data_IF_775252841467
#
_entry.id   IF_775252841467
#
_cell.length_a   1.000
_cell.length_b   1.000
_cell.length_c   1.000
_cell.angle_alpha   90.00
_cell.angle_beta   90.00
_cell.angle_gamma   90.00
#
_symmetry.space_group_name_H-M   'P 1'
#
loop_
_entity.id
_entity.type
_entity.pdbx_description
1 polymer ?
#
# COMPACT_ATOMS: atom_id res chain seq x y z
N UNK A 1 -14.12 -10.70 -1.61
CA UNK A 1 -14.90 -10.19 -2.69
C UNK A 1 -14.37 -10.19 -3.84
N UNK A 2 -14.80 -10.41 -5.11
CA UNK A 2 -14.48 -10.54 -6.50
C UNK A 2 -14.17 -8.53 -6.66
N UNK A 3 -13.21 -8.54 -7.42
CA UNK A 3 -12.97 -7.76 -8.53
C UNK A 3 -14.26 -6.58 -8.92
N UNK A 4 -14.82 -6.16 -7.72
CA UNK A 4 -16.10 -4.93 -8.16
C UNK A 4 -15.96 -4.25 -8.25
N UNK A 5 -17.23 -2.93 -8.83
CA UNK A 5 -17.02 -2.05 -8.85
C UNK A 5 -17.07 -1.02 -7.61
N UNK A 6 -17.85 -2.19 -6.28
CA UNK A 6 -18.05 -1.90 -5.15
C UNK A 6 -17.12 -1.55 -4.71
N UNK A 7 -16.13 -2.21 -4.76
CA UNK A 7 -14.72 -1.89 -3.47
C UNK A 7 -14.30 -0.14 -3.71
N UNK A 8 -14.00 -0.11 -5.31
CA UNK A 8 -13.67 1.13 -5.77
C UNK A 8 -14.61 2.24 -5.82
N UNK A 9 -16.09 2.08 -5.44
CA UNK A 9 -16.57 2.98 -4.79
C UNK A 9 -16.65 3.00 -3.47
N UNK A 10 -16.43 2.04 -2.03
CA UNK A 10 -16.05 1.89 -0.77
C UNK A 10 -15.24 3.33 -0.85
N UNK A 11 -13.72 2.65 -0.88
CA UNK A 11 -12.77 4.16 -1.34
C UNK A 11 -13.11 4.92 -1.53
N UNK A 12 -13.46 5.12 -2.55
CA UNK A 12 -13.92 6.71 -3.06
C UNK A 12 -14.87 7.33 -1.92
N UNK A 13 -16.04 6.70 -1.33
CA UNK A 13 -16.74 7.23 -0.17
C UNK A 13 -15.78 7.68 0.77
N UNK A 14 -15.15 6.53 1.27
CA UNK A 14 -13.82 7.07 2.54
C UNK A 14 -12.52 8.09 2.33
N UNK A 15 -12.18 7.97 0.95
CA UNK A 15 -11.37 9.32 0.70
C UNK A 15 -12.35 10.59 0.99
N UNK A 16 -13.86 10.63 -0.03
CA UNK A 16 -14.36 12.12 0.30
C UNK A 16 -14.72 12.08 1.53
N UNK A 17 -15.03 11.33 2.91
CA UNK A 17 -15.39 11.47 3.88
C UNK A 17 -13.84 11.87 4.86
N UNK A 18 -13.01 11.21 4.74
CA UNK A 18 -11.84 11.77 5.23
C UNK A 18 -11.47 13.13 5.27
N UNK A 19 -11.46 13.23 3.80
CA UNK A 19 -11.24 14.49 3.03
C UNK A 19 -11.78 15.42 3.89
N UNK A 20 -13.16 15.85 3.82
CA UNK A 20 -14.18 16.27 4.14
C UNK A 20 -13.91 16.59 6.21
N UNK A 21 -13.22 16.10 6.47
CA UNK A 21 -12.76 16.71 7.88
C UNK A 21 -11.55 16.74 8.38
N UNK A 22 -11.21 17.57 6.66
CA UNK A 22 -10.08 18.63 6.77
C UNK A 22 -8.88 17.43 6.95
N UNK A 23 -8.48 16.40 6.82
CA UNK A 23 -7.28 14.99 7.35
C UNK A 23 -6.71 14.92 5.61
N UNK A 24 -5.67 14.39 5.70
CA UNK A 24 -4.78 14.01 4.67
C UNK A 24 -4.97 12.68 4.70
N UNK A 25 -5.18 12.15 3.21
CA UNK A 25 -5.69 11.06 3.08
C UNK A 25 -4.85 10.87 1.62
N UNK A 26 -4.30 9.30 1.71
CA UNK A 26 -3.97 8.92 0.19
C UNK A 26 -3.62 7.85 0.15
N UNK A 27 -4.34 7.89 -1.31
CA UNK A 27 -5.03 6.73 -2.31
C UNK A 27 -3.85 5.90 -3.02
N UNK A 28 -3.78 4.62 -3.25
CA UNK A 28 -2.44 4.53 -4.42
C UNK A 28 -2.97 2.76 -4.80
N UNK A 29 -3.00 2.58 -6.13
CA UNK A 29 -2.65 1.44 -6.84
C UNK A 29 -1.90 0.65 -7.53
N UNK A 30 -2.04 -0.65 -6.88
CA UNK A 30 -0.88 -1.64 -7.56
C UNK A 30 -0.65 -1.25 -8.81
N UNK A 31 -1.76 -1.39 -9.72
CA UNK A 31 -1.89 -1.41 -11.43
C UNK A 31 -2.35 -0.08 -11.50
N UNK A 32 -2.24 0.48 -12.92
CA UNK A 32 -2.20 1.39 -13.52
C UNK A 32 -3.81 1.61 -13.86
N UNK A 33 -4.41 0.47 -14.71
CA UNK A 33 -5.54 0.75 -14.82
C UNK A 33 -6.22 0.87 -13.70
N UNK A 34 -6.07 0.37 -12.65
CA UNK A 34 -6.66 0.57 -11.11
C UNK A 34 -6.74 1.50 -10.57
N UNK A 35 -4.82 2.91 -10.98
CA UNK A 35 -5.26 3.67 -10.33
C UNK A 35 -5.56 4.92 -10.93
N UNK A 36 -5.87 4.44 -11.74
CA UNK A 36 -7.18 5.65 -13.22
C UNK A 36 -8.56 5.76 -12.35
N UNK A 37 -8.90 5.00 -11.48
CA UNK A 37 -9.98 4.93 -10.98
C UNK A 37 -9.97 5.55 -9.61
N UNK A 38 -8.83 5.69 -8.74
CA UNK A 38 -8.80 6.89 -7.95
C UNK A 38 -8.38 8.12 -7.93
N UNK A 39 -8.75 8.88 -6.87
CA UNK A 39 -8.31 10.30 -7.27
C UNK A 39 -7.09 10.69 -7.21
N UNK A 40 -5.93 10.38 -8.03
CA UNK A 40 -4.67 10.83 -7.93
C UNK A 40 -4.14 9.76 -8.67
N UNK A 41 -4.92 8.90 -9.59
CA UNK A 41 -3.92 8.34 -10.93
C UNK A 41 -2.94 7.81 -10.48
N UNK A 42 -2.40 7.36 -9.31
CA UNK A 42 -0.53 7.45 -9.22
C UNK A 42 -0.80 6.27 -8.73
N UNK A 43 0.03 4.95 -9.42
CA UNK A 43 0.28 3.48 -8.19
C UNK A 43 1.37 3.35 -7.16
N UNK A 44 0.83 3.00 -5.96
CA UNK A 44 2.10 2.55 -5.24
C UNK A 44 3.52 2.74 -5.77
N UNK A 45 4.23 1.88 -6.40
CA UNK A 45 4.99 1.73 -7.06
C UNK A 45 5.81 3.31 -7.71
N UNK A 46 4.84 4.44 -8.41
CA UNK A 46 5.39 5.47 -8.70
C UNK A 46 5.03 6.52 -7.44
N UNK A 47 4.19 6.00 -6.41
CA UNK A 47 3.96 6.90 -5.74
C UNK A 47 5.06 6.95 -4.34
N UNK A 48 5.13 5.33 -3.84
CA UNK A 48 6.46 5.24 -2.44
C UNK A 48 7.59 5.27 -3.09
N UNK A 49 8.02 5.26 -4.95
CA UNK A 49 9.32 4.77 -5.46
C UNK A 49 10.03 3.51 -4.95
N UNK A 50 9.19 2.68 -5.14
CA UNK A 50 9.44 1.22 -4.98
C UNK A 50 10.24 0.73 -6.18
N UNK A 51 11.75 0.16 -5.77
CA UNK A 51 12.32 -0.30 -6.73
C UNK A 51 11.87 -1.48 -7.09
N UNK A 52 11.93 -1.37 -8.60
CA UNK A 52 11.59 -2.77 -9.34
C UNK A 52 12.14 -4.29 -9.28
N UNK A 53 13.38 -3.82 -8.81
CA UNK A 53 13.84 -5.33 -8.20
C UNK A 53 13.90 -5.46 -7.03
N UNK A 54 12.73 -6.22 -6.29
CA UNK A 54 12.84 -6.49 -5.09
C UNK A 54 12.98 -7.94 -4.59
N UNK A 55 14.06 -8.14 -5.61
CA UNK A 55 15.05 -10.19 -5.04
C UNK A 55 16.22 -9.48 -4.16
N UNK A 56 16.76 -8.42 -4.03
CA UNK A 56 17.51 -8.28 -3.21
C UNK A 56 16.64 -7.48 -2.07
N UNK A 57 17.24 -8.34 -0.70
CA UNK A 57 17.26 -7.86 0.37
C UNK A 57 17.39 -5.99 0.61
N UNK A 58 18.25 -5.87 0.39
CA UNK A 58 18.70 -4.38 0.81
C UNK A 58 18.24 -3.36 -0.40
N UNK A 59 17.62 -3.76 -1.44
CA UNK A 59 16.74 -3.08 -2.22
C UNK A 59 15.50 -2.27 -1.47
N UNK A 60 14.84 -2.87 -0.13
CA UNK A 60 13.31 -2.59 0.10
C UNK A 60 13.12 -1.18 0.74
N UNK A 61 13.55 -0.11 0.29
CA UNK A 61 13.71 0.77 0.32
C UNK A 61 12.69 2.10 -0.25
N UNK A 62 11.87 2.76 0.26
CA UNK A 62 10.85 3.29 -0.44
C UNK A 62 12.26 5.01 -0.70
N UNK A 63 12.38 5.77 -1.61
CA UNK A 63 13.49 6.36 -1.79
C UNK A 63 12.93 7.52 -1.78
N UNK A 64 11.91 7.96 -0.51
CA UNK A 64 11.55 9.42 -0.34
C UNK A 64 11.83 10.30 0.45
N UNK A 65 12.50 11.31 0.51
CA UNK A 65 13.07 12.34 1.28
C UNK A 65 12.06 13.16 2.03
N UNK A 66 12.06 13.02 3.22
CA UNK A 66 11.46 13.24 4.63
C UNK A 66 11.48 15.41 3.76
N UNK A 67 12.22 16.03 3.13
CA UNK A 67 12.15 17.26 2.49
C UNK A 67 11.22 17.59 1.69
N UNK A 68 10.86 16.36 0.52
CA UNK A 68 10.30 16.44 -0.67
C UNK A 68 8.91 16.68 -0.44
N UNK A 69 8.25 17.11 -1.28
CA UNK A 69 6.48 17.66 -1.07
C UNK A 69 6.20 16.32 -1.31
N UNK A 70 6.05 15.33 -1.55
CA UNK A 70 5.61 13.82 -1.47
C UNK A 70 5.67 13.41 0.13
N UNK A 71 7.23 13.51 0.69
CA UNK A 71 7.72 13.60 1.98
C UNK A 71 6.69 14.44 3.45
N UNK A 72 6.19 15.27 2.68
CA UNK A 72 5.96 16.22 3.21
C UNK A 72 3.63 15.47 3.66
N UNK A 73 3.59 15.44 2.32
CA UNK A 73 2.48 14.71 2.31
C UNK A 73 2.41 13.04 3.43
N UNK A 74 3.72 12.86 3.05
CA UNK A 74 3.45 11.55 4.26
C UNK A 74 3.38 11.81 5.74
N UNK A 75 4.26 12.86 5.83
CA UNK A 75 4.58 13.38 7.19
C UNK A 75 2.66 13.76 8.16
N UNK A 76 1.90 14.15 7.40
CA UNK A 76 0.59 14.48 8.01
C UNK A 76 -0.26 13.83 7.50
N UNK A 77 -0.15 12.62 6.88
CA UNK A 77 -0.99 11.55 6.17
C UNK A 77 -1.51 10.91 7.03
N UNK A 78 -3.05 10.74 7.36
CA UNK A 78 -3.26 9.88 8.73
C UNK A 78 -3.91 8.96 8.13
N UNK A 79 -4.29 9.02 6.82
CA UNK A 79 -4.90 7.34 6.21
C UNK A 79 -4.28 6.66 4.46
N UNK A 80 -4.06 5.73 4.18
CA UNK A 80 -3.18 5.78 3.21
C UNK A 80 -4.13 3.92 2.98
N UNK A 81 -4.13 4.33 1.90
CA UNK A 81 -5.15 3.31 0.88
C UNK A 81 -4.63 2.85 0.06
N UNK A 82 -4.02 1.38 0.19
CA UNK A 82 -3.67 0.57 -0.99
C UNK A 82 -4.42 -0.83 -1.88
N UNK A 83 -4.94 -0.10 -3.01
CA UNK A 83 -5.85 -0.47 -3.85
C UNK A 83 -5.31 -1.71 -4.50
N UNK A 84 -5.80 -3.43 -5.14
CA UNK A 84 -5.53 -4.13 -5.09
C UNK A 84 -3.94 -4.57 -4.59
N UNK A 85 -3.76 -4.60 -3.75
CA UNK A 85 -2.92 -4.93 -2.67
C UNK A 85 -2.23 -6.03 -3.37
N UNK A 86 -2.58 -7.45 -3.46
CA UNK A 86 -2.30 -8.35 -3.46
C UNK A 86 -1.47 -9.21 -4.44
N UNK A 87 -1.17 -8.12 -5.76
CA UNK A 87 -0.35 -7.40 -6.40
C UNK A 87 1.01 -7.22 -5.72
N UNK A 88 0.90 -7.03 -4.75
CA UNK A 88 2.64 -6.37 -3.94
C UNK A 88 3.22 -7.34 -3.75
N UNK A 89 4.64 -7.06 -3.92
CA UNK A 89 5.64 -7.77 -3.07
C UNK A 89 5.91 -7.40 -1.58
N UNK A 90 5.96 -8.18 -0.20
CA UNK A 90 5.93 -8.17 0.85
C UNK A 90 7.41 -6.82 0.99
N UNK A 91 8.18 -6.98 0.34
CA UNK A 91 8.83 -6.33 1.12
C UNK A 91 8.95 -4.88 0.08
N UNK A 92 7.43 -3.84 -0.74
CA UNK A 92 7.08 -2.53 -1.09
C UNK A 92 6.31 -2.51 0.39
N UNK A 93 5.66 -3.41 1.27
CA UNK A 93 4.78 -2.85 2.66
C UNK A 93 5.73 -2.46 3.34
N UNK A 94 7.02 -3.31 3.71
CA UNK A 94 7.98 -3.07 4.79
C UNK A 94 8.53 -1.78 4.01
N UNK A 95 9.20 -1.81 3.13
CA UNK A 95 9.71 -0.44 2.57
C UNK A 95 8.88 0.79 2.73
N UNK A 96 7.53 1.07 2.64
CA UNK A 96 7.19 2.01 3.31
C UNK A 96 6.36 1.99 4.82
N UNK A 97 6.50 0.83 5.20
CA UNK A 97 6.92 0.79 7.06
C UNK A 97 7.99 1.74 7.52
N UNK A 98 8.88 1.13 6.78
CA UNK A 98 10.23 2.20 7.30
C UNK A 98 10.30 3.86 6.86
N UNK A 99 9.79 3.36 5.31
CA UNK A 99 10.00 5.14 5.45
C UNK A 99 8.88 6.08 6.03
N UNK A 100 7.58 5.63 6.25
CA UNK A 100 6.72 6.65 6.97
C UNK A 100 7.23 6.56 8.66
N UNK A 101 7.82 5.27 9.16
CA UNK A 101 8.26 5.64 10.65
C UNK A 101 9.53 6.96 10.18
N UNK A 102 10.41 6.93 9.13
CA UNK A 102 11.34 7.61 9.28
C UNK A 102 10.97 9.20 8.74
N UNK A 103 9.86 9.70 7.88
CA UNK A 103 9.00 11.12 7.56
C UNK A 103 8.46 11.21 8.73
N UNK A 104 7.68 10.75 9.33
CA UNK A 104 7.26 10.74 10.81
C UNK A 104 7.45 11.22 12.13
N UNK A 105 8.97 10.15 12.19
CA UNK A 105 9.90 10.40 12.97
C UNK A 105 8.78 9.06 14.59
N UNK A 106 8.02 8.63 14.16
CA UNK A 106 7.78 8.00 14.38
C UNK A 106 8.26 6.18 14.74
N UNK A 107 7.86 5.76 15.80
CA UNK A 107 8.31 4.23 16.21
C UNK A 107 7.01 2.88 16.23
N UNK A 108 5.90 3.74 15.58
CA UNK A 108 5.28 2.82 15.65
C UNK A 108 4.61 2.31 14.60
N UNK A 109 4.26 1.01 14.11
CA UNK A 109 4.08 0.85 12.41
C UNK A 109 3.01 1.15 11.77
N UNK A 110 3.68 1.34 10.50
CA UNK A 110 3.18 2.63 9.62
C UNK A 110 3.43 3.56 9.71
N UNK A 111 3.77 4.40 10.81
CA UNK A 111 4.47 5.42 11.06
C UNK A 111 2.90 6.49 11.24
N UNK A 112 2.16 6.11 12.40
CA UNK A 112 1.22 6.50 13.19
C UNK A 112 -0.35 6.50 12.20
N UNK A 113 0.45 6.41 10.95
CA UNK A 113 -0.96 6.21 10.11
C UNK A 113 -1.65 5.05 9.96
N UNK A 114 -3.14 5.52 9.27
CA UNK A 114 -3.82 3.91 9.24
C UNK A 114 -3.39 3.75 7.73
N UNK A 115 -3.38 2.26 7.36
CA UNK A 115 -3.41 1.42 6.28
C UNK A 115 -4.54 0.52 5.76
N UNK A 116 -4.89 0.95 5.28
CA UNK A 116 -6.04 0.26 4.58
C UNK A 116 -5.72 -0.58 3.36
N UNK A 117 -6.01 -1.87 3.16
CA UNK A 117 -4.95 -2.63 2.09
C UNK A 117 -6.18 -3.05 1.42
N UNK A 118 -6.99 -3.20 0.03
CA UNK A 118 -8.07 -3.72 -0.43
C UNK A 118 -7.20 -4.61 -1.64
N UNK A 119 -7.95 -5.85 -1.87
CA UNK A 119 -8.02 -6.56 -2.97
C UNK A 119 -8.00 -8.09 -2.65
N UNK A 120 -8.41 -8.87 -3.75
CA UNK A 120 -8.58 -10.23 -3.85
C UNK A 120 -8.07 -11.51 -3.71
N UNK A 121 -7.04 -12.24 -2.94
CA UNK A 121 -5.78 -13.13 -2.61
C UNK A 121 -6.36 -14.10 -3.50
N UNK A 122 -7.39 -14.32 -3.67
CA UNK A 122 -8.33 -15.39 -4.87
C UNK A 122 -7.85 -15.21 -6.66
N UNK A 123 -7.54 -13.59 -6.58
CA UNK A 123 -7.57 -13.71 -7.87
C UNK A 123 -6.11 -13.40 -8.51
N UNK A 124 -4.95 -12.54 -8.19
CA UNK A 124 -3.64 -12.87 -8.39
C UNK A 124 -2.23 -12.86 -7.39
N UNK A 125 -1.60 -13.69 -7.26
CA UNK A 125 -0.46 -13.41 -6.80
C UNK A 125 0.74 -12.23 -7.16
N UNK A 126 1.86 -12.35 -6.55
CA UNK A 126 3.15 -10.90 -6.85
C UNK A 126 3.66 -12.11 -7.81
N UNK A 127 4.13 -11.76 -8.80
CA UNK A 127 4.62 -12.71 -9.98
C UNK A 127 6.39 -12.46 -9.74
N UNK A 128 7.17 -13.52 -9.83
CA UNK A 128 8.50 -13.53 -9.83
C UNK A 128 9.09 -13.96 -11.00
N UNK A 129 9.71 -13.53 -11.83
CA UNK A 129 10.03 -13.85 -12.54
C UNK A 129 11.16 -14.68 -12.39
N UNK A 130 11.20 -15.89 -13.31
CA UNK A 130 12.05 -17.33 -12.66
C UNK A 130 12.43 -17.95 -11.63
N UNK A 131 10.71 -17.32 -10.59
CA UNK A 131 10.81 -17.73 -9.47
C UNK A 131 10.19 -19.56 -8.83
N UNK A 132 9.87 -20.36 -8.22
CA UNK A 132 9.13 -21.07 -7.94
C UNK A 132 7.68 -20.59 -6.89
N UNK A 133 6.85 -21.55 -6.45
CA UNK A 133 6.16 -21.63 -6.24
C UNK A 133 6.02 -20.73 -4.57
N UNK A 134 6.60 -21.56 -4.01
CA UNK A 134 7.56 -20.62 -2.49
C UNK A 134 7.99 -19.59 -2.28
N UNK A 135 8.22 -18.76 -3.83
CA UNK A 135 8.88 -17.79 -3.79
C UNK A 135 8.15 -16.58 -4.08
N UNK A 136 6.42 -17.26 -4.77
CA UNK A 136 5.40 -16.63 -4.88
C UNK A 136 4.49 -16.22 -3.55
N UNK A 137 5.19 -17.20 -2.48
CA UNK A 137 3.86 -17.23 -1.48
C UNK A 137 5.00 -16.31 -0.33
N UNK A 138 6.46 -16.52 -0.50
CA UNK A 138 7.05 -15.45 0.14
C UNK A 138 6.91 -13.98 -0.58
N UNK A 139 6.92 -13.97 -1.50
CA UNK A 139 6.71 -12.73 -1.71
C UNK A 139 5.20 -11.93 -1.56
N UNK A 140 4.39 -12.94 -0.95
CA UNK A 140 3.32 -12.22 -0.87
C UNK A 140 3.40 -11.64 0.52
N UNK A 141 2.29 -10.50 0.75
CA UNK A 141 2.17 -9.39 1.64
C UNK A 141 1.74 -10.04 3.20
N UNK A 142 1.19 -11.86 3.08
CA UNK A 142 0.89 -12.23 4.35
C UNK A 142 2.14 -12.81 5.05
N UNK A 143 3.14 -13.02 4.28
CA UNK A 143 4.25 -13.68 4.91
C UNK A 143 5.63 -12.26 5.06
N UNK A 144 4.75 -11.52 5.76
CA UNK A 144 5.78 -9.96 6.15
C UNK A 144 5.24 -9.83 7.35
N UNK A 145 6.50 -10.00 8.20
CA UNK A 145 6.01 -9.59 9.82
C UNK A 145 4.82 -8.70 10.05
N UNK A 146 4.78 -7.25 9.21
CA UNK A 146 3.53 -6.49 9.33
C UNK A 146 2.46 -7.29 9.11
N UNK A 147 2.46 -8.26 8.63
CA UNK A 147 0.75 -8.67 8.48
C UNK A 147 0.18 -8.98 9.45
N UNK A 148 1.12 -9.12 10.82
CA UNK A 148 0.31 -9.46 12.37
C UNK A 148 -0.24 -7.92 13.03
N UNK A 149 0.19 -7.25 12.58
CA UNK A 149 -0.68 -5.85 13.11
C UNK A 149 -1.69 -5.61 11.79
N UNK A 150 -1.99 -6.35 10.84
CA UNK A 150 -3.07 -5.79 10.18
C UNK A 150 -4.53 -6.79 10.30
N UNK A 151 -5.47 -5.78 10.91
CA UNK A 151 -6.89 -6.31 10.70
C UNK A 151 -7.56 -6.48 9.91
N UNK A 152 -8.06 -7.83 9.27
CA UNK A 152 -8.91 -7.93 8.41
C UNK A 152 -10.47 -7.25 8.83
N UNK A 153 -10.58 -6.22 8.50
CA UNK A 153 -12.26 -6.32 8.07
C UNK A 153 -13.21 -7.00 6.82
N UNK A 154 -13.53 -7.82 7.43
CA UNK A 154 -15.00 -8.37 6.48
C UNK A 154 -16.15 -7.65 6.07
N UNK A 155 -16.77 -7.13 4.71
CA UNK A 155 -17.88 -6.62 4.91
C UNK A 155 -18.86 -7.77 5.73
N UNK A 156 -19.34 -7.06 6.40
CA UNK A 156 -20.47 -7.57 6.73
C UNK A 156 -22.04 -7.92 5.83
N UNK A 157 -21.53 -8.98 5.06
CA UNK A 157 -22.74 -9.05 4.87
C UNK A 157 -23.70 -10.46 5.28
#
# INVERSE_FOLDING_TARGET
APSGTEKTFLIKLILTNVRQNGDIVLAVASSRIVATLLSGERTAHCNFKLPLNLVAPEAHSCNISKRSDQGQILRWCTLIIWHECTMAHRGGLEGLDRALRDIQDSQASIGSATLLLSGDFRQTFPVIPKGMREDEVQACLKSSPLWCHITTCYPLI
#
